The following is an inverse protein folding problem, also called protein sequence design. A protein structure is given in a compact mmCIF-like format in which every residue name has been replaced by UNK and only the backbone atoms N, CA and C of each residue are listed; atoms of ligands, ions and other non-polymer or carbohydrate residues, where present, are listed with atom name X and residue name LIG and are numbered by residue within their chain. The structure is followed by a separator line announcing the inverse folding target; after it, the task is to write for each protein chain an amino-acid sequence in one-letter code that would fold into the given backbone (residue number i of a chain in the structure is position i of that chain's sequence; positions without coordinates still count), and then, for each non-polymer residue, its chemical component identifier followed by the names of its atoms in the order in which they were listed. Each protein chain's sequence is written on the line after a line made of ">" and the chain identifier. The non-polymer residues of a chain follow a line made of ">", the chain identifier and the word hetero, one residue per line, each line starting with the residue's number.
data_IF_634292661346
#
_entry.id   IF_634292661346
#
_cell.length_a   1.000
_cell.length_b   1.000
_cell.length_c   1.000
_cell.angle_alpha   90.00
_cell.angle_beta   90.00
_cell.angle_gamma   90.00
#
_symmetry.space_group_name_H-M   'P 1'
#
loop_
_entity.id
_entity.type
_entity.pdbx_description
1 polymer ?
#
# COMPACT_ATOMS: atom_id res chain seq x y z
N UNK A 1 0.50 -7.22 10.23
CA UNK A 1 0.37 -8.95 10.02
C UNK A 1 -0.98 -9.17 9.73
N UNK A 2 -1.02 -9.95 8.81
CA UNK A 2 -2.71 -10.15 8.25
C UNK A 2 -2.90 -11.68 8.10
N UNK A 3 -4.51 -11.82 8.48
CA UNK A 3 -4.55 -13.34 8.26
C UNK A 3 -5.77 -13.42 6.71
N UNK A 4 -5.73 -14.39 5.99
CA UNK A 4 -6.26 -14.57 4.72
C UNK A 4 -6.99 -15.75 4.61
N UNK A 5 -8.35 -15.70 4.22
CA UNK A 5 -9.33 -16.84 3.79
C UNK A 5 -8.64 -16.99 2.15
N UNK A 6 -8.57 -18.25 2.20
CA UNK A 6 -8.22 -19.18 0.89
C UNK A 6 -9.35 -18.68 -0.42
N UNK A 7 -10.45 -18.59 0.09
CA UNK A 7 -11.50 -18.39 -0.67
C UNK A 7 -12.00 -17.19 -1.71
N UNK A 8 -11.14 -16.20 -1.14
CA UNK A 8 -11.29 -14.79 -1.78
C UNK A 8 -9.97 -13.65 -1.21
N UNK A 9 -8.88 -14.05 -1.53
CA UNK A 9 -7.52 -13.73 -1.39
C UNK A 9 -7.24 -12.38 -1.41
N UNK A 10 -7.83 -12.25 -3.05
CA UNK A 10 -7.36 -10.79 -3.56
C UNK A 10 -8.46 -10.08 -3.01
N UNK A 11 -10.19 -9.98 -2.55
CA UNK A 11 -10.65 -9.14 -2.47
C UNK A 11 -10.39 -9.07 -0.43
N UNK A 12 -9.85 -9.96 -0.19
CA UNK A 12 -9.29 -9.57 1.56
C UNK A 12 -7.83 -8.54 1.58
N UNK A 13 -7.13 -8.81 0.55
CA UNK A 13 -6.14 -7.90 -0.52
C UNK A 13 -6.67 -6.73 -0.33
N UNK A 14 -7.61 -6.47 -1.38
CA UNK A 14 -8.29 -4.96 -1.46
C UNK A 14 -8.93 -4.49 -0.73
N UNK A 15 -9.49 -4.92 0.16
CA UNK A 15 -10.16 -4.25 1.32
C UNK A 15 -8.51 -4.02 2.58
N UNK A 16 -7.64 -4.74 2.94
CA UNK A 16 -6.35 -4.68 3.22
C UNK A 16 -6.25 -3.57 2.94
N UNK A 17 -5.53 -3.22 1.74
CA UNK A 17 -5.20 -1.83 1.20
C UNK A 17 -6.26 -0.88 1.54
N UNK A 18 -7.52 -0.59 1.32
CA UNK A 18 -8.27 0.00 1.04
C UNK A 18 -8.06 0.82 2.44
N UNK A 19 -8.02 -0.32 3.66
CA UNK A 19 -7.74 -0.08 5.02
C UNK A 19 -6.62 1.39 5.46
N UNK A 20 -5.47 1.16 4.61
CA UNK A 20 -4.41 1.43 4.49
C UNK A 20 -4.64 3.10 3.85
N UNK A 21 -5.14 3.07 2.77
CA UNK A 21 -5.50 4.39 1.76
C UNK A 21 -6.17 5.06 2.98
N UNK A 22 -7.39 4.42 3.34
CA UNK A 22 -8.46 5.27 4.90
C UNK A 22 -7.61 5.88 5.38
N UNK A 23 -6.27 5.34 6.26
CA UNK A 23 -5.93 6.43 7.47
C UNK A 23 -5.17 7.14 6.83
N UNK A 24 -4.61 7.03 5.70
CA UNK A 24 -3.88 8.14 5.37
C UNK A 24 -4.59 8.97 4.86
N UNK A 25 -5.66 9.18 3.97
CA UNK A 25 -6.74 9.95 3.79
C UNK A 25 -7.13 10.70 5.44
N UNK A 26 -7.10 10.34 6.14
CA UNK A 26 -7.59 10.93 7.67
C UNK A 26 -6.24 11.85 8.53
N UNK A 27 -4.94 11.56 7.94
CA UNK A 27 -4.00 11.61 8.46
C UNK A 27 -3.48 10.63 9.88
N UNK A 28 -3.95 9.77 9.46
CA UNK A 28 -3.68 8.69 11.04
C UNK A 28 -2.52 7.83 10.39
N UNK A 29 -0.89 8.28 9.83
CA UNK A 29 -0.18 7.36 9.15
C UNK A 29 0.31 6.76 10.35
N UNK A 30 -0.02 7.02 12.22
CA UNK A 30 0.68 5.90 13.01
C UNK A 30 -0.08 4.77 12.46
N UNK A 31 -1.59 4.77 12.84
CA UNK A 31 -2.47 3.95 12.61
C UNK A 31 -1.96 3.14 11.28
N UNK A 32 -1.50 3.86 10.00
CA UNK A 32 -1.38 3.35 8.27
C UNK A 32 -0.14 2.55 8.78
N UNK A 33 0.88 2.96 9.28
CA UNK A 33 1.92 2.26 9.26
C UNK A 33 2.32 0.60 10.25
N UNK A 34 1.20 0.88 11.14
CA UNK A 34 0.69 -0.74 12.23
C UNK A 34 0.21 -1.90 11.32
N UNK A 35 -0.45 -1.65 10.11
CA UNK A 35 -0.45 -2.19 9.26
C UNK A 35 0.59 -3.20 8.25
N UNK A 36 1.65 -2.60 8.60
CA UNK A 36 3.01 -2.59 7.67
C UNK A 36 4.35 -3.54 8.58
N UNK A 37 4.00 -4.53 8.51
CA UNK A 37 4.24 -5.37 9.93
C UNK A 37 5.28 -5.88 9.45
N UNK A 38 6.38 -5.75 8.27
CA UNK A 38 7.72 -5.80 8.40
C UNK A 38 8.22 -4.85 7.09
N UNK A 39 9.58 -3.82 7.17
CA UNK A 39 9.83 -3.00 6.54
C UNK A 39 10.55 -4.22 5.16
N UNK A 40 10.91 -3.11 3.79
CA UNK A 40 10.52 -3.87 2.93
C UNK A 40 12.24 -3.77 3.18
N UNK A 41 12.69 -4.82 1.60
CA UNK A 41 14.45 -5.01 1.90
C UNK A 41 15.07 -3.76 1.63
N UNK A 42 14.61 -2.61 1.98
CA UNK A 42 15.66 -1.40 2.24
C UNK A 42 15.59 -0.96 3.05
N UNK A 43 14.92 -1.12 4.10
CA UNK A 43 14.79 -1.57 5.49
C UNK A 43 13.62 -0.65 6.02
N UNK A 44 12.65 -0.09 5.06
CA UNK A 44 11.58 1.06 5.07
C UNK A 44 10.72 0.73 5.35
N UNK A 45 9.70 1.41 6.65
CA UNK A 45 8.07 0.74 7.01
C UNK A 45 6.78 1.71 6.20
N UNK A 46 7.34 2.59 4.85
CA UNK A 46 6.78 3.42 4.88
C UNK A 46 5.65 4.29 5.60
N UNK A 47 6.55 4.84 6.89
CA UNK A 47 5.51 5.88 7.48
C UNK A 47 5.32 6.94 6.95
N UNK A 48 4.97 7.88 7.95
CA UNK A 48 4.46 9.18 7.39
C UNK A 48 5.41 10.01 6.70
N UNK A 49 7.17 9.71 6.86
CA UNK A 49 7.84 10.39 6.24
C UNK A 49 8.45 9.72 5.21
N UNK A 50 8.72 8.82 4.73
CA UNK A 50 8.81 7.98 3.41
C UNK A 50 7.54 8.24 2.63
N UNK A 51 6.05 7.59 2.76
CA UNK A 51 5.26 8.50 2.02
C UNK A 51 4.95 10.34 2.14
N UNK A 52 5.24 10.61 2.49
CA UNK A 52 5.70 12.32 2.26
C UNK A 52 6.37 12.89 1.40
N UNK A 53 7.79 11.75 1.51
CA UNK A 53 9.13 12.27 0.57
C UNK A 53 8.68 11.61 -0.73
N UNK A 54 7.64 10.46 -1.04
CA UNK A 54 7.84 9.97 -2.39
C UNK A 54 6.95 10.82 -3.41
N UNK A 55 5.44 11.33 -1.85
CA UNK A 55 4.39 12.56 -2.81
C UNK A 55 5.18 13.89 -3.41
N UNK A 56 5.70 14.52 -1.76
CA UNK A 56 6.53 15.53 -2.45
C UNK A 56 7.49 15.50 -3.84
N UNK A 57 8.35 14.28 -3.50
CA UNK A 57 9.50 14.12 -5.00
C UNK A 57 8.85 14.25 -5.99
N UNK A 58 7.07 13.18 -6.59
CA UNK A 58 6.50 13.21 -7.40
C UNK A 58 5.83 14.71 -7.99
N UNK A 59 5.61 15.40 -6.81
CA UNK A 59 4.70 17.06 -7.30
C UNK A 59 5.97 17.64 -7.71
N UNK A 60 7.06 17.54 -7.70
CA UNK A 60 8.26 18.42 -7.37
C UNK A 60 7.88 19.44 -6.51
N UNK A 61 7.43 19.60 -5.27
CA UNK A 61 6.31 20.62 -4.42
C UNK A 61 6.45 20.31 -2.85
N UNK A 62 7.24 20.92 -2.28
CA UNK A 62 6.96 20.92 -0.25
C UNK A 62 5.36 21.48 -0.37
N UNK A 63 4.62 21.54 -1.05
CA UNK A 63 2.95 21.82 -0.57
C UNK A 63 2.31 20.76 0.01
N UNK A 64 1.00 21.25 1.09
CA UNK A 64 0.41 20.39 1.57
C UNK A 64 -0.13 19.34 0.32
N UNK A 65 -0.38 17.92 1.10
CA UNK A 65 -0.89 16.99 -0.22
C UNK A 65 -2.35 16.33 0.88
N UNK A 66 -3.33 15.87 0.27
CA UNK A 66 -4.26 15.26 0.42
C UNK A 66 -4.48 13.50 -0.11
N UNK A 67 -4.26 12.97 0.95
CA UNK A 67 -4.28 11.63 0.01
C UNK A 67 -5.82 11.24 -0.25
N UNK A 68 -6.68 10.61 -1.13
CA UNK A 68 -8.11 10.61 -1.13
C UNK A 68 -8.19 9.14 -0.50
N UNK A 69 -9.42 8.72 -0.29
CA UNK A 69 -9.53 7.19 -0.09
C UNK A 69 -10.59 6.75 -1.06
N UNK A 70 -10.11 6.81 -2.50
CA UNK A 70 -10.66 6.72 -3.76
C UNK A 70 -10.73 5.07 -3.34
N UNK A 71 -11.86 4.96 -3.99
CA UNK A 71 -12.19 3.01 -3.85
C UNK A 71 -10.99 2.37 -5.41
N UNK A 72 -10.11 1.44 -4.58
CA UNK A 72 -9.17 0.92 -5.48
C UNK A 72 -9.45 0.57 -6.47
N UNK A 73 -10.84 -0.17 -6.46
CA UNK A 73 -11.40 -0.53 -8.01
C UNK A 73 -10.84 0.45 -8.86
N UNK A 74 -11.17 1.50 -8.78
CA UNK A 74 -10.97 2.77 -10.03
C UNK A 74 -9.26 2.99 -10.18
N UNK A 75 -8.68 2.42 -8.95
CA UNK A 75 -7.21 2.93 -9.25
C UNK A 75 -6.31 1.69 -9.60
N UNK A 76 -6.98 1.14 -10.78
CA UNK A 76 -6.16 0.28 -11.84
C UNK A 76 -5.28 -1.14 -11.02
N UNK A 77 -6.44 -1.61 -9.91
CA UNK A 77 -5.12 -2.67 -9.31
C UNK A 77 -4.67 -3.83 -9.66
N UNK A 78 -4.05 -3.88 -9.27
CA UNK A 78 -3.01 -5.58 -9.85
C UNK A 78 -2.62 -6.26 -8.59
N UNK A 79 -3.26 -7.09 -9.12
CA UNK A 79 -2.78 -8.90 -8.12
C UNK A 79 -1.73 -9.87 -8.95
N UNK A 80 -0.87 -10.30 -8.21
CA UNK A 80 -0.05 -11.15 -8.52
C UNK A 80 0.42 -12.49 -7.96
N UNK A 81 0.19 -13.71 -7.93
CA UNK A 81 0.62 -14.60 -6.94
C UNK A 81 1.73 -14.88 -7.34
N UNK A 82 3.15 -15.30 -6.79
CA UNK A 82 4.46 -15.19 -7.17
C UNK A 82 4.84 -16.73 -6.90
N UNK A 83 6.12 -17.21 -7.54
CA UNK A 83 6.27 -18.18 -7.66
C UNK A 83 6.60 -19.06 -6.48
N UNK A 84 7.22 -17.93 -5.35
CA UNK A 84 7.38 -18.63 -3.92
C UNK A 84 6.31 -18.57 -2.74
N UNK A 85 5.26 -17.96 -3.75
CA UNK A 85 3.85 -17.59 -2.77
C UNK A 85 3.89 -16.86 -1.97
N UNK A 86 4.68 -15.57 -2.23
CA UNK A 86 4.30 -14.14 -1.72
C UNK A 86 3.15 -14.00 -2.75
N UNK A 87 2.60 -12.81 -2.33
CA UNK A 87 1.36 -12.17 -3.33
C UNK A 87 1.76 -10.71 -3.23
N UNK A 88 1.92 -9.90 -4.82
CA UNK A 88 1.47 -8.35 -4.89
C UNK A 88 0.58 -7.87 -4.62
N UNK A 89 0.21 -6.42 -4.34
CA UNK A 89 -1.05 -6.30 -4.77
C UNK A 89 -0.62 -4.42 -4.68
N UNK A 90 -0.79 -4.15 -6.25
CA UNK A 90 -0.43 -2.52 -6.93
C UNK A 90 -1.51 -1.77 -7.11
N UNK A 91 -1.86 -0.61 -6.83
CA UNK A 91 -2.40 0.35 -7.13
C UNK A 91 -1.77 1.69 -7.52
N UNK A 92 -2.52 2.49 -8.43
CA UNK A 92 -2.44 3.71 -8.15
C UNK A 92 -2.76 4.67 -7.01
N UNK A 93 -1.87 5.67 -7.03
CA UNK A 93 -1.91 6.37 -5.65
C UNK A 93 -2.82 7.28 -5.91
N UNK A 94 -4.13 7.79 -5.09
CA UNK A 94 -4.97 9.02 -5.31
C UNK A 94 -4.37 9.93 -4.08
N UNK A 95 -3.79 11.23 -4.93
CA UNK A 95 -3.56 11.93 -4.53
C UNK A 95 -4.10 13.43 -4.86
N UNK A 96 -4.09 14.81 -4.13
CA UNK A 96 -4.70 15.65 -4.49
C UNK A 96 -5.99 16.10 -5.47
N UNK A 97 -7.09 15.01 -5.19
CA UNK A 97 -8.35 14.76 -6.12
C UNK A 97 -7.64 14.49 -7.15
N UNK A 98 -6.93 13.57 -7.75
CA UNK A 98 -6.10 13.18 -8.97
C UNK A 98 -5.66 11.28 -8.43
N UNK A 99 -6.32 10.57 -9.77
CA UNK A 99 -5.41 9.40 -9.68
C UNK A 99 -4.03 9.61 -9.92
N UNK A 100 -2.71 9.13 -9.81
CA UNK A 100 -1.30 9.66 -10.10
C UNK A 100 -0.96 8.57 -10.41
N UNK A 101 0.03 8.39 -11.15
CA UNK A 101 1.12 7.59 -11.70
C UNK A 101 2.61 6.85 -10.35
N UNK A 102 1.48 7.40 -9.66
CA UNK A 102 2.40 6.78 -8.34
C UNK A 102 2.17 5.93 -8.45
N UNK A 103 2.86 4.31 -8.08
CA UNK A 103 2.30 2.77 -7.74
C UNK A 103 2.69 2.50 -6.00
N UNK A 104 1.79 2.35 -5.46
CA UNK A 104 1.96 1.73 -3.90
C UNK A 104 1.99 0.29 -4.53
N UNK A 105 3.12 -0.34 -4.08
CA UNK A 105 3.23 -1.53 -4.18
C UNK A 105 2.88 -2.72 -3.05
N UNK A 106 1.75 -3.24 -2.74
CA UNK A 106 1.89 -4.32 -1.38
C UNK A 106 3.02 -5.54 -1.75
N UNK A 107 3.11 -5.79 -0.84
CA UNK A 107 3.97 -7.41 -0.72
C UNK A 107 3.01 -7.78 0.51
N UNK A 108 3.03 -9.57 0.42
CA UNK A 108 2.62 -10.06 1.56
C UNK A 108 3.20 -11.24 1.36
N UNK A 109 4.11 -11.51 2.26
CA UNK A 109 4.83 -13.02 2.72
C UNK A 109 4.44 -13.86 3.47
N UNK A 110 4.52 -14.92 3.08
CA UNK A 110 3.92 -15.83 4.09
C UNK A 110 4.04 -16.28 4.91
N UNK A 111 4.27 -16.34 6.23
CA UNK A 111 4.41 -16.61 7.55
C UNK A 111 4.25 -18.11 8.13
N UNK A 112 3.03 -18.53 8.05
CA UNK A 112 2.22 -19.78 8.42
C UNK A 112 1.17 -19.92 8.10
N UNK A 113 0.73 -21.27 6.87
CA UNK A 113 -0.47 -21.27 6.62
C UNK A 113 -1.53 -20.37 6.42
N UNK A 114 -2.28 -19.64 6.74
CA UNK A 114 -3.04 -18.09 6.27
C UNK A 114 -2.32 -17.00 6.67
N UNK A 115 -1.39 -17.19 7.38
CA UNK A 115 -0.82 -15.40 7.90
C UNK A 115 0.07 -15.14 6.98
N UNK A 116 0.18 -13.61 6.81
CA UNK A 116 1.31 -12.98 5.58
C UNK A 116 1.59 -12.01 6.74
N UNK A 117 2.85 -11.60 6.79
CA UNK A 117 3.43 -10.21 6.44
C UNK A 117 3.07 -9.45 5.37
N UNK A 118 2.70 -8.24 5.79
CA UNK A 118 2.57 -6.86 4.63
C UNK A 118 4.05 -6.06 4.79
N UNK A 119 4.17 -5.82 3.70
CA UNK A 119 5.61 -4.87 2.98
C UNK A 119 4.99 -4.23 2.32
N UNK A 120 5.05 -2.52 2.04
CA UNK A 120 5.30 -2.17 0.90
C UNK A 120 6.68 -1.93 0.15
N UNK A 121 6.78 -2.64 -0.72
CA UNK A 121 8.20 -2.35 -1.77
C UNK A 121 8.15 -1.44 -1.96
N UNK A 122 7.42 -0.55 -2.73
CA UNK A 122 7.80 1.18 -2.99
C UNK A 122 6.76 1.49 -2.98
N UNK A 123 6.33 2.83 -3.09
CA UNK A 123 5.41 4.29 -3.61
C UNK A 123 6.31 4.83 -4.97
N UNK A 124 6.06 4.90 -6.26
CA UNK A 124 6.89 5.32 -6.94
C UNK A 124 6.19 5.61 -8.37
N UNK A 125 7.08 6.09 -9.32
CA UNK A 125 6.39 6.10 -10.66
C UNK A 125 7.29 4.46 -11.43
N UNK A 126 6.63 3.93 -12.67
CA UNK A 126 6.74 2.37 -13.20
C UNK A 126 7.97 2.96 -14.28
#
# INVERSE_FOLDING_TARGET
>A
MVQLSPQNIELELKAYCQKWLLLLSQGDFEQANELISAPNNYGARWGKQEVTEAVVDYFDSESDFQVQNTEISFCTPEFLECDDGSLLYGFYFPVNGEITDLTVEFEFNRISGNEFSATINDIHVL
#
